data_IF_670412552622
#
_entry.id   IF_670412552622
#
_cell.length_a   1.000
_cell.length_b   1.000
_cell.length_c   1.000
_cell.angle_alpha   90.00
_cell.angle_beta   90.00
_cell.angle_gamma   90.00
#
_symmetry.space_group_name_H-M   'P 1'
#
loop_
_entity.id
_entity.type
_entity.pdbx_description
1 polymer ?
#
# COMPACT_ATOMS: atom_id res chain seq x y z
N UNK A 1 -48.98 -36.26 -8.94
CA UNK A 1 -48.35 -36.44 -7.97
C UNK A 1 -47.40 -34.98 -8.02
N UNK A 2 -47.52 -33.72 -7.47
CA UNK A 2 -46.59 -32.54 -7.87
C UNK A 2 -45.71 -32.37 -6.89
N UNK A 3 -44.54 -32.91 -7.42
CA UNK A 3 -43.14 -32.39 -6.26
C UNK A 3 -43.37 -30.66 -6.06
N UNK A 4 -43.45 -30.52 -4.92
CA UNK A 4 -43.33 -29.42 -4.16
C UNK A 4 -41.90 -29.39 -4.35
N UNK A 5 -40.92 -28.48 -5.22
CA UNK A 5 -39.80 -28.47 -4.96
C UNK A 5 -39.82 -27.08 -3.85
N UNK A 6 -39.83 -27.56 -2.32
CA UNK A 6 -40.19 -26.55 -1.83
C UNK A 6 -38.41 -26.03 -1.58
N UNK A 7 -38.76 -24.36 -2.03
CA UNK A 7 -37.53 -23.72 -2.46
C UNK A 7 -37.49 -22.54 -1.04
N UNK A 8 -36.95 -23.01 -0.20
CA UNK A 8 -36.88 -22.62 1.33
C UNK A 8 -36.26 -21.25 1.28
N UNK A 9 -36.04 -20.94 2.60
CA UNK A 9 -35.34 -19.13 2.54
C UNK A 9 -34.03 -19.28 2.94
N UNK A 10 -33.00 -18.77 2.10
CA UNK A 10 -31.39 -19.11 2.55
C UNK A 10 -30.90 -17.80 3.82
N UNK A 11 -30.99 -18.58 5.06
CA UNK A 11 -30.45 -17.65 6.31
C UNK A 11 -29.29 -16.47 5.68
N UNK A 12 -28.32 -16.89 4.96
CA UNK A 12 -27.37 -16.22 3.95
C UNK A 12 -27.58 -14.94 3.42
N UNK A 13 -28.34 -14.98 2.00
CA UNK A 13 -28.41 -14.32 1.32
C UNK A 13 -30.58 -14.07 1.22
N UNK A 14 -30.98 -14.41 2.09
CA UNK A 14 -32.75 -14.44 2.06
C UNK A 14 -33.55 -14.74 0.48
N UNK A 15 -32.88 -15.87 -0.43
CA UNK A 15 -33.47 -15.68 -1.39
C UNK A 15 -33.40 -17.64 -1.45
N UNK A 16 -34.76 -17.58 -2.16
CA UNK A 16 -35.74 -19.23 -2.36
C UNK A 16 -34.45 -20.13 -3.03
N UNK A 17 -34.28 -21.15 -2.64
CA UNK A 17 -33.41 -22.06 -3.25
C UNK A 17 -33.30 -23.37 -2.47
N UNK A 18 -32.89 -24.33 -3.14
CA UNK A 18 -32.30 -25.67 -2.28
C UNK A 18 -31.58 -25.01 -1.36
N UNK A 19 -31.20 -25.57 -0.04
CA UNK A 19 -30.71 -24.89 0.60
C UNK A 19 -30.11 -26.32 1.48
N UNK A 20 -28.86 -26.17 2.29
CA UNK A 20 -28.06 -27.11 2.84
C UNK A 20 -27.58 -26.83 3.66
N UNK A 21 -27.76 -27.54 5.25
CA UNK A 21 -27.70 -27.03 6.44
C UNK A 21 -26.30 -27.30 6.82
N UNK A 22 -25.91 -26.20 7.78
CA UNK A 22 -24.56 -25.70 8.37
C UNK A 22 -24.74 -25.12 9.69
N UNK A 23 -24.18 -26.33 10.49
CA UNK A 23 -24.22 -25.69 12.21
C UNK A 23 -25.39 -24.81 12.67
N UNK A 24 -26.32 -25.86 12.41
CA UNK A 24 -27.84 -25.15 12.60
C UNK A 24 -28.31 -23.83 11.72
N UNK A 25 -27.76 -23.83 10.68
CA UNK A 25 -28.32 -22.72 9.91
C UNK A 25 -28.54 -23.40 8.54
N UNK A 26 -28.98 -22.66 7.75
CA UNK A 26 -29.77 -23.01 5.57
C UNK A 26 -29.63 -22.41 5.00
N UNK A 27 -28.04 -22.54 3.99
CA UNK A 27 -27.45 -22.08 2.96
C UNK A 27 -27.55 -22.28 1.79
N UNK A 28 -28.04 -21.60 0.70
CA UNK A 28 -27.99 -21.95 -0.59
C UNK A 28 -26.28 -22.37 -0.83
N UNK A 29 -26.42 -23.00 -2.10
CA UNK A 29 -25.03 -23.36 -2.20
C UNK A 29 -23.82 -22.04 -2.52
N UNK A 30 -24.20 -20.79 -2.81
CA UNK A 30 -23.55 -20.23 -2.83
C UNK A 30 -22.79 -19.36 -1.09
N UNK A 31 -23.81 -19.24 -0.51
CA UNK A 31 -23.69 -18.97 0.63
C UNK A 31 -23.13 -20.15 1.58
N UNK A 32 -23.47 -21.22 1.54
CA UNK A 32 -22.62 -22.45 2.02
C UNK A 32 -21.13 -22.46 1.31
N UNK A 33 -20.85 -22.36 0.47
CA UNK A 33 -19.22 -22.22 -0.33
C UNK A 33 -18.34 -20.97 0.13
N UNK A 34 -19.04 -19.49 0.42
CA UNK A 34 -18.51 -18.66 0.97
C UNK A 34 -18.48 -18.67 2.67
N UNK A 35 -19.43 -19.28 3.44
CA UNK A 35 -19.19 -19.36 4.68
C UNK A 35 -18.27 -20.73 5.21
N UNK A 36 -17.98 -21.46 4.30
CA UNK A 36 -16.96 -22.67 4.32
C UNK A 36 -15.74 -21.70 3.97
N UNK A 37 -15.50 -21.02 3.16
CA UNK A 37 -14.11 -19.86 3.05
C UNK A 37 -13.87 -19.21 4.18
N UNK A 38 -14.94 -18.46 4.85
CA UNK A 38 -14.82 -17.61 5.88
C UNK A 38 -14.15 -18.64 6.64
N UNK A 39 -13.97 -20.13 6.84
CA UNK A 39 -14.48 -20.70 8.51
C UNK A 39 -12.78 -21.41 7.97
N UNK A 40 -12.21 -21.77 6.86
CA UNK A 40 -11.17 -22.31 7.07
C UNK A 40 -10.23 -21.61 6.23
N UNK A 41 -9.99 -20.45 5.54
CA UNK A 41 -9.35 -19.50 5.53
C UNK A 41 -9.80 -17.68 5.36
N UNK A 42 -9.62 -18.02 7.06
CA UNK A 42 -10.23 -16.08 7.69
C UNK A 42 -9.22 -14.64 6.68
N UNK A 43 -7.97 -15.12 6.62
CA UNK A 43 -6.87 -13.98 6.26
C UNK A 43 -7.07 -14.08 4.48
N UNK A 44 -8.18 -14.93 3.83
CA UNK A 44 -8.33 -14.51 2.24
C UNK A 44 -9.29 -13.83 2.62
N UNK A 45 -10.35 -13.54 3.40
CA UNK A 45 -11.51 -12.77 3.05
C UNK A 45 -11.06 -11.53 3.55
N UNK A 46 -10.02 -11.62 4.65
CA UNK A 46 -9.49 -10.19 4.78
C UNK A 46 -8.50 -9.49 4.00
N UNK A 47 -7.47 -9.96 3.36
CA UNK A 47 -6.86 -9.56 2.08
C UNK A 47 -8.14 -9.16 1.00
N UNK A 48 -9.16 -9.92 0.74
CA UNK A 48 -10.44 -9.20 -0.26
C UNK A 48 -10.63 -8.31 0.57
N UNK A 49 -10.95 -8.18 1.25
CA UNK A 49 -11.30 -6.85 2.07
C UNK A 49 -10.75 -5.84 1.84
N UNK A 50 -9.53 -5.80 2.71
CA UNK A 50 -8.26 -4.62 1.83
C UNK A 50 -8.24 -4.51 0.56
N UNK A 51 -8.54 -5.39 -0.69
CA UNK A 51 -7.94 -5.02 -1.79
C UNK A 51 -9.15 -3.80 -2.59
N UNK A 52 -10.67 -4.49 -1.56
CA UNK A 52 -11.44 -3.95 -2.09
C UNK A 52 -12.25 -2.25 -1.42
N UNK A 53 -11.18 -1.94 -0.81
CA UNK A 53 -11.85 -1.09 0.77
C UNK A 53 -13.04 -1.35 1.09
N UNK A 54 -13.69 -2.35 1.40
CA UNK A 54 -14.41 -3.02 1.78
C UNK A 54 -14.41 -3.05 3.58
N UNK A 55 -15.06 -2.69 4.37
CA UNK A 55 -14.88 -2.67 6.10
C UNK A 55 -16.30 -4.12 6.69
N UNK A 56 -15.87 -5.23 6.63
CA UNK A 56 -16.92 -6.25 7.03
C UNK A 56 -17.60 -5.82 8.25
N UNK A 57 -16.14 -5.23 9.35
CA UNK A 57 -17.27 -4.33 10.68
C UNK A 57 -17.74 -3.35 10.59
N UNK A 58 -19.48 -3.85 10.59
CA UNK A 58 -20.66 -3.00 10.98
C UNK A 58 -19.81 -2.88 12.61
N UNK A 59 -20.22 -1.16 12.51
CA UNK A 59 -19.92 -0.72 14.02
C UNK A 59 -20.07 -1.43 15.23
N UNK A 60 -19.67 -2.11 16.17
CA UNK A 60 -19.49 -2.31 17.37
C UNK A 60 -18.06 -2.78 17.69
N UNK A 61 -17.74 -2.42 18.67
CA UNK A 61 -16.62 -3.39 19.83
C UNK A 61 -15.69 -3.87 19.40
N UNK A 62 -14.31 -2.96 19.87
CA UNK A 62 -13.79 -4.02 21.25
C UNK A 62 -12.35 -4.72 20.74
N UNK A 63 -12.28 -5.21 19.80
CA UNK A 63 -11.00 -5.73 19.47
C UNK A 63 -9.99 -4.87 18.57
N UNK A 64 -8.92 -4.23 18.89
CA UNK A 64 -8.21 -3.48 17.63
C UNK A 64 -7.31 -4.18 16.77
N UNK A 65 -8.35 -4.59 15.69
CA UNK A 65 -7.84 -4.59 14.53
C UNK A 65 -7.69 -2.94 14.05
N UNK A 66 -6.28 -2.73 13.67
CA UNK A 66 -6.11 -0.97 13.87
C UNK A 66 -6.59 -0.75 12.14
N UNK A 67 -7.88 0.13 12.09
CA UNK A 67 -8.67 0.84 11.24
C UNK A 67 -7.67 1.19 10.44
N UNK A 68 -7.90 1.04 9.06
CA UNK A 68 -8.17 1.74 8.02
C UNK A 68 -7.82 3.29 7.92
N UNK A 69 -7.07 4.01 8.80
CA UNK A 69 -7.66 5.41 8.59
C UNK A 69 -7.16 6.39 9.72
N UNK A 70 -6.20 5.82 10.92
CA UNK A 70 -5.25 6.15 11.62
C UNK A 70 -3.95 5.48 10.82
N UNK A 71 -3.13 6.82 10.34
CA UNK A 71 -1.60 5.91 10.05
C UNK A 71 -0.86 5.83 11.01
N UNK A 72 -0.61 4.89 11.17
CA UNK A 72 0.18 4.29 11.93
C UNK A 72 1.83 4.86 12.17
N UNK A 73 1.77 5.66 13.03
CA UNK A 73 2.87 6.22 13.18
C UNK A 73 4.39 5.30 12.90
N UNK A 74 5.01 5.46 12.59
CA UNK A 74 6.81 4.48 12.81
C UNK A 74 7.32 5.41 13.74
N UNK A 75 7.67 3.76 14.87
CA UNK A 75 8.60 4.41 15.99
C UNK A 75 9.60 4.66 15.22
N UNK A 76 10.39 5.58 16.63
CA UNK A 76 11.91 6.07 16.38
C UNK A 76 12.14 4.97 16.13
N UNK A 77 12.67 3.80 16.79
CA UNK A 77 13.31 2.41 16.59
C UNK A 77 12.86 1.92 15.87
N UNK A 78 13.63 1.01 14.99
CA UNK A 78 12.59 -0.29 14.17
C UNK A 78 13.81 -1.92 14.30
N UNK A 79 13.32 -2.56 14.79
CA UNK A 79 14.14 -3.58 14.54
C UNK A 79 14.29 -3.94 13.13
N UNK A 80 15.80 -4.19 12.53
CA UNK A 80 16.02 -4.64 11.40
C UNK A 80 16.98 -5.93 11.38
N UNK A 81 16.45 -7.14 10.36
CA UNK A 81 16.96 -8.09 10.14
C UNK A 81 17.79 -7.71 8.24
N UNK A 82 19.47 -7.77 8.36
CA UNK A 82 20.28 -7.77 7.59
C UNK A 82 20.75 -8.83 7.03
N UNK A 83 20.18 -8.90 5.66
CA UNK A 83 20.53 -10.14 4.40
C UNK A 83 21.99 -9.60 4.24
N UNK A 84 22.82 -10.31 3.70
CA UNK A 84 23.95 -10.48 2.68
C UNK A 84 23.84 -11.08 1.41
N UNK A 85 23.69 -10.70 0.33
CA UNK A 85 23.77 -11.29 -0.93
C UNK A 85 24.73 -10.92 -1.85
N UNK A 86 25.04 -11.65 -2.91
CA UNK A 86 25.33 -11.01 -4.18
C UNK A 86 24.64 -10.86 -5.32
N UNK A 87 25.07 -10.04 -6.25
CA UNK A 87 24.31 -9.91 -7.89
C UNK A 87 25.18 -10.56 -9.07
N UNK A 88 25.05 -10.34 -10.33
CA UNK A 88 25.36 -10.87 -11.21
C UNK A 88 26.59 -11.03 -11.26
N UNK A 89 27.26 -9.92 -10.78
CA UNK A 89 28.71 -9.76 -10.71
C UNK A 89 29.54 -10.12 -9.71
N UNK A 90 28.95 -10.66 -8.93
CA UNK A 90 29.57 -11.11 -7.55
C UNK A 90 29.77 -10.38 -6.98
N UNK A 91 29.91 -9.13 -6.86
CA UNK A 91 29.97 -8.17 -5.52
C UNK A 91 28.76 -8.58 -4.31
N UNK A 92 29.01 -7.89 -3.70
CA UNK A 92 28.59 -8.15 -1.83
C UNK A 92 27.98 -7.24 -1.83
N UNK A 93 26.49 -7.66 -1.84
CA UNK A 93 25.46 -6.74 -1.20
C UNK A 93 25.06 -6.89 0.03
N UNK A 94 24.59 -5.62 1.22
CA UNK A 94 23.70 -5.99 2.30
C UNK A 94 22.55 -5.34 2.15
N UNK A 95 21.55 -5.63 2.44
CA UNK A 95 20.15 -5.61 2.57
C UNK A 95 19.44 -5.32 4.01
N UNK A 96 19.09 -4.58 4.30
CA UNK A 96 18.55 -4.02 5.75
C UNK A 96 16.76 -4.36 5.66
N UNK A 97 16.37 -4.87 6.59
CA UNK A 97 14.49 -5.17 6.36
C UNK A 97 14.57 -4.28 7.54
N UNK A 98 13.62 -3.26 7.75
CA UNK A 98 13.35 -2.98 9.27
C UNK A 98 11.50 -3.69 9.09
N UNK A 99 11.12 -3.84 10.26
CA UNK A 99 9.85 -4.33 10.55
C UNK A 99 9.20 -4.20 11.81
N UNK A 100 7.74 -4.10 11.29
CA UNK A 100 7.04 -3.41 12.52
C UNK A 100 5.92 -4.60 12.24
N UNK A 101 5.85 -5.20 13.36
CA UNK A 101 4.75 -6.49 13.86
C UNK A 101 5.31 -7.37 12.85
N UNK A 102 6.01 -7.80 12.49
CA UNK A 102 6.36 -8.89 11.86
C UNK A 102 6.42 -8.77 10.01
N UNK A 103 6.15 -7.10 9.91
CA UNK A 103 5.48 -6.63 8.27
C UNK A 103 6.67 -5.59 8.03
N UNK A 104 7.29 -6.31 6.34
CA UNK A 104 8.58 -5.23 6.37
C UNK A 104 7.77 -4.03 5.69
N UNK A 105 9.11 -2.51 6.55
CA UNK A 105 7.85 -1.25 6.31
C UNK A 105 9.21 -0.54 5.66
N UNK A 106 10.87 -0.60 5.73
CA UNK A 106 11.26 -0.03 5.56
C UNK A 106 12.84 -0.58 4.76
N UNK A 107 12.88 -0.68 3.73
CA UNK A 107 14.36 -1.28 3.39
C UNK A 107 15.69 -0.34 3.06
N UNK A 108 17.02 -0.85 3.33
CA UNK A 108 17.91 0.03 3.38
C UNK A 108 18.83 -1.44 2.27
N UNK A 109 19.91 -0.81 1.53
CA UNK A 109 20.76 -1.65 0.51
C UNK A 109 21.70 -0.73 0.39
N UNK A 110 23.40 -1.24 0.86
CA UNK A 110 24.24 -0.99 0.69
C UNK A 110 25.69 -1.87 0.16
N UNK A 111 26.78 -1.34 -0.71
CA UNK A 111 27.13 -2.33 -1.29
C UNK A 111 28.76 -1.55 -1.13
N UNK A 112 29.91 -2.72 -0.96
CA UNK A 112 31.25 -2.39 -0.30
C UNK A 112 31.87 -1.28 -0.79
N UNK A 113 31.33 -1.17 -2.59
CA UNK A 113 32.43 0.40 -3.29
C UNK A 113 31.92 1.58 -3.14
N UNK A 114 31.22 2.34 -1.54
CA UNK A 114 30.94 2.92 -1.39
C UNK A 114 32.14 4.93 -1.70
N UNK A 115 33.21 4.47 -1.96
CA UNK A 115 34.45 4.75 -2.13
C UNK A 115 35.17 5.71 -3.41
N UNK A 116 34.15 5.49 -4.41
CA UNK A 116 34.69 6.17 -5.99
C UNK A 116 33.34 7.00 -6.60
N UNK A 117 33.95 7.72 -6.86
CA UNK A 117 33.31 9.55 -7.60
C UNK A 117 32.02 9.58 -8.84
N UNK A 118 32.54 7.82 -9.67
CA UNK A 118 31.92 6.91 -9.99
C UNK A 118 30.97 6.62 -9.81
N UNK A 119 30.28 5.88 -9.13
CA UNK A 119 29.27 5.50 -8.04
C UNK A 119 28.49 6.42 -7.52
N UNK A 120 28.67 7.45 -7.28
CA UNK A 120 27.95 8.06 -6.67
C UNK A 120 26.38 8.79 -7.76
N UNK A 121 26.59 8.59 -8.67
CA UNK A 121 25.02 8.44 -9.08
C UNK A 121 24.36 6.93 -9.43
N UNK A 122 25.08 5.93 -8.98
CA UNK A 122 24.90 4.70 -8.76
C UNK A 122 23.87 4.48 -7.59
N UNK A 123 24.56 5.19 -6.85
CA UNK A 123 24.17 5.28 -5.54
C UNK A 123 22.70 6.11 -5.05
N UNK A 124 22.69 7.08 -6.00
CA UNK A 124 21.24 7.67 -5.65
C UNK A 124 20.71 6.99 -6.38
N UNK A 125 20.82 6.32 -7.61
CA UNK A 125 19.69 5.44 -7.71
C UNK A 125 19.15 4.57 -7.02
N UNK A 126 20.28 3.46 -6.52
CA UNK A 126 20.15 2.50 -4.91
C UNK A 126 19.04 3.51 -4.34
N UNK A 127 19.92 4.17 -3.34
CA UNK A 127 18.93 5.28 -2.68
C UNK A 127 17.24 5.50 -2.83
N UNK A 128 17.25 5.82 -4.35
CA UNK A 128 15.73 6.14 -4.74
C UNK A 128 14.96 5.04 -4.54
N UNK A 129 15.68 3.80 -5.07
CA UNK A 129 14.76 2.82 -5.57
C UNK A 129 14.40 2.14 -4.13
N UNK A 130 15.10 2.16 -3.11
CA UNK A 130 15.30 1.58 -1.49
C UNK A 130 13.97 2.42 -1.11
N UNK A 131 14.20 3.79 -1.29
CA UNK A 131 13.06 4.98 -0.47
C UNK A 131 11.96 4.78 -1.00
N UNK A 132 11.73 4.60 -2.64
CA UNK A 132 10.45 4.41 -3.37
C UNK A 132 9.72 2.92 -2.91
N UNK A 133 10.38 2.03 -2.42
CA UNK A 133 10.20 0.60 -2.20
C UNK A 133 9.53 0.83 -0.65
N UNK A 134 10.20 1.44 0.21
CA UNK A 134 9.71 1.45 1.90
C UNK A 134 8.50 2.19 1.57
N UNK A 135 7.99 3.36 0.73
CA UNK A 135 6.87 4.20 0.35
C UNK A 135 5.77 3.16 0.04
N UNK A 136 5.78 2.38 -1.17
CA UNK A 136 5.25 1.43 -1.03
C UNK A 136 4.87 0.30 -0.08
N UNK A 137 5.61 0.24 0.28
CA UNK A 137 5.66 -0.98 1.98
C UNK A 137 4.78 -0.36 2.99
N UNK A 138 5.17 0.97 3.25
CA UNK A 138 4.24 1.06 4.31
C UNK A 138 2.81 1.56 3.61
N UNK A 139 2.82 1.72 2.41
CA UNK A 139 1.23 1.82 1.83
C UNK A 139 0.54 0.21 2.05
N UNK A 140 1.16 -0.45 1.66
CA UNK A 140 1.14 -1.61 1.70
C UNK A 140 0.22 -2.32 2.91
N UNK A 141 1.51 -2.10 3.82
CA UNK A 141 1.46 -2.72 5.32
C UNK A 141 0.98 -1.81 6.16
N UNK A 142 0.93 -0.63 6.14
CA UNK A 142 0.52 0.18 7.40
C UNK A 142 -0.69 1.22 6.92
N UNK A 143 -1.07 1.08 5.24
CA UNK A 143 -2.16 1.48 5.27
C UNK A 143 -2.08 3.15 5.01
N UNK A 144 -0.50 3.53 4.79
CA UNK A 144 0.08 5.33 4.93
C UNK A 144 -0.18 5.09 3.38
N UNK A 145 -1.57 6.38 3.01
CA UNK A 145 -1.46 7.28 2.01
C UNK A 145 -0.75 7.45 1.30
N UNK A 146 -0.40 6.90 0.06
CA UNK A 146 0.77 7.29 -1.30
C UNK A 146 0.54 8.19 -1.92
N UNK A 147 0.95 9.27 -1.96
CA UNK A 147 0.70 10.46 -2.78
C UNK A 147 1.76 11.14 -3.48
N UNK A 148 1.90 11.94 -4.44
CA UNK A 148 2.91 12.44 -5.81
C UNK A 148 4.02 13.07 -4.75
N UNK A 149 3.43 13.99 -3.50
CA UNK A 149 4.11 15.04 -2.51
C UNK A 149 4.91 14.20 -1.84
N UNK A 150 4.59 12.68 -1.59
CA UNK A 150 5.46 11.87 -0.45
C UNK A 150 6.28 11.68 -1.42
N UNK A 151 5.95 11.44 -2.81
CA UNK A 151 6.91 10.46 -3.75
C UNK A 151 8.17 11.41 -4.21
N UNK A 152 7.84 12.61 -4.25
CA UNK A 152 8.19 13.71 -4.54
C UNK A 152 9.56 14.15 -3.28
N UNK A 153 8.99 14.41 -2.11
CA UNK A 153 9.80 14.23 -1.30
C UNK A 153 10.90 13.09 -1.23
N UNK A 154 10.51 11.97 -1.38
CA UNK A 154 11.38 10.75 -1.54
C UNK A 154 12.44 10.88 -2.46
N UNK A 155 11.93 11.25 -3.71
CA UNK A 155 12.97 11.89 -4.97
C UNK A 155 13.88 12.58 -4.49
N UNK A 156 13.24 13.86 -4.13
CA UNK A 156 13.99 14.81 -3.35
C UNK A 156 15.30 14.65 -2.39
N UNK A 157 14.37 13.89 -1.56
CA UNK A 157 16.34 12.98 -0.35
C UNK A 157 16.74 12.50 -1.11
N UNK A 158 16.66 11.26 -2.58
CA UNK A 158 17.64 10.41 -2.54
C UNK A 158 18.63 11.11 -3.85
N UNK A 159 18.07 12.46 -4.33
CA UNK A 159 18.96 13.15 -5.03
C UNK A 159 20.77 13.44 -4.13
N UNK A 160 21.93 13.31 -4.42
CA UNK A 160 23.19 13.60 -4.33
C UNK A 160 24.01 14.63 -4.97
N UNK A 161 23.74 15.06 -5.67
CA UNK A 161 24.14 15.93 -6.58
C UNK A 161 23.17 16.43 -7.89
N UNK A 162 23.49 17.88 -8.52
CA UNK A 162 22.25 17.88 -9.48
C UNK A 162 22.47 17.71 -10.61
N UNK A 163 21.49 17.55 -11.28
CA UNK A 163 20.73 16.63 -13.21
C UNK A 163 20.73 14.87 -12.30
N UNK A 164 21.43 14.63 -11.30
CA UNK A 164 21.39 13.24 -10.93
C UNK A 164 19.63 12.69 -11.64
N UNK A 165 19.36 11.45 -11.85
CA UNK A 165 18.05 11.18 -11.70
C UNK A 165 16.73 11.60 -10.98
N UNK A 166 16.91 10.98 -9.74
CA UNK A 166 16.40 11.97 -8.88
C UNK A 166 15.65 13.57 -8.68
N UNK A 167 17.21 13.83 -8.85
CA UNK A 167 16.79 15.36 -9.20
C UNK A 167 16.07 16.04 -10.74
N UNK A 168 16.22 14.99 -12.01
CA UNK A 168 15.54 15.16 -13.12
C UNK A 168 14.10 14.74 -12.66
N UNK A 169 13.47 13.74 -12.50
CA UNK A 169 12.18 13.04 -11.28
C UNK A 169 11.93 14.12 -11.32
N UNK A 170 12.33 14.55 -10.23
CA UNK A 170 11.65 15.79 -8.76
C UNK A 170 10.94 17.05 -9.59
N UNK A 171 12.29 17.42 -10.41
CA UNK A 171 11.55 18.73 -11.72
C UNK A 171 10.97 18.05 -12.21
N UNK A 172 10.41 16.95 -13.04
CA UNK A 172 9.08 17.17 -14.24
C UNK A 172 8.09 16.41 -13.13
N UNK A 173 8.09 15.91 -12.09
CA UNK A 173 6.75 15.64 -11.39
C UNK A 173 6.58 16.52 -10.92
N UNK A 174 7.38 17.63 -10.21
CA UNK A 174 6.69 18.77 -9.32
C UNK A 174 6.09 19.59 -10.65
N UNK A 175 5.89 19.75 -11.85
CA UNK A 175 5.01 20.19 -12.52
C UNK A 175 3.58 19.92 -12.47
N UNK A 176 3.39 18.53 -11.89
CA UNK A 176 1.94 17.70 -11.85
C UNK A 176 1.42 18.12 -10.28
N UNK A 177 1.89 18.91 -9.12
CA UNK A 177 1.72 19.15 -8.01
C UNK A 177 0.17 20.32 -8.63
N UNK A 178 0.65 21.30 -9.53
CA UNK A 178 0.06 22.61 -9.78
C UNK A 178 -1.22 22.27 -11.00
N UNK A 179 -1.89 21.65 -10.43
CA UNK A 179 -3.53 21.54 -11.23
C UNK A 179 -4.55 21.53 -10.08
N UNK A 180 -5.04 22.52 -9.33
CA UNK A 180 -6.72 22.82 -9.81
C UNK A 180 -6.81 23.82 -9.89
N UNK A 181 -7.39 24.36 -10.92
CA UNK A 181 -7.87 25.53 -12.09
C UNK A 181 -7.00 26.63 -11.20
N UNK A 182 -6.29 27.66 -12.43
CA UNK A 182 -6.23 28.61 -12.27
C UNK A 182 -8.12 29.39 -13.37
N UNK A 183 -8.92 29.11 -12.29
CA UNK A 183 -10.14 29.75 -12.45
C UNK A 183 -10.08 31.18 -12.90
N UNK A 184 -10.83 32.08 -13.52
CA UNK A 184 -10.48 33.21 -14.30
C UNK A 184 -10.57 34.13 -12.87
N UNK A 185 -9.82 34.41 -12.54
CA UNK A 185 -9.44 36.35 -12.36
C UNK A 185 -8.29 36.78 -12.17
N UNK A 186 -7.80 37.73 -13.10
CA UNK A 186 -6.59 38.45 -13.06
C UNK A 186 -6.17 39.14 -14.97
N UNK A 187 -7.26 39.47 -15.85
CA UNK A 187 -7.61 40.22 -16.98
C UNK A 187 -7.94 41.12 -16.38
N UNK A 188 -8.12 42.17 -15.08
CA UNK A 188 -8.46 43.70 -15.25
C UNK A 188 -7.74 44.19 -14.21
N UNK A 189 -7.52 45.44 -14.30
CA UNK A 189 -6.57 45.90 -13.38
C UNK A 189 -4.88 46.10 -13.56
N UNK A 190 -4.39 46.66 -14.70
CA UNK A 190 -3.62 47.61 -14.97
C UNK A 190 -2.95 48.07 -16.41
N UNK A 191 -4.29 48.94 -16.31
CA UNK A 191 -3.87 50.24 -17.21
C UNK A 191 -4.69 51.70 -16.78
N UNK A 192 -4.10 51.65 -15.53
CA UNK A 192 -3.62 53.04 -15.20
C UNK A 192 -2.56 53.24 -14.26
N UNK A 193 -1.95 53.74 -14.72
CA UNK A 193 -0.97 55.29 -14.54
C UNK A 193 0.39 55.33 -15.48
N UNK A 194 0.88 56.17 -16.12
CA UNK A 194 2.54 56.49 -16.63
C UNK A 194 2.80 56.04 -17.76
#
# INVERSE_FOLDING_TARGET
MIHSEDNDVCDGCGRNALLQEMQGNEFCESCSQLARIIKTEPQLLRKICTLIRSDLHGSDGGEQVCPAGAPMELPEVLDAVRYRTRDRELNTWYVSISELKGNPVEIFASTAFDRDHHLQSRISNLTTITRLVSLVLRHVFLGEVLTLEKTIKQLHRSSRQKNDLPDMLTRVLSRYIKTPEKTAEDLDDNELSL
#
